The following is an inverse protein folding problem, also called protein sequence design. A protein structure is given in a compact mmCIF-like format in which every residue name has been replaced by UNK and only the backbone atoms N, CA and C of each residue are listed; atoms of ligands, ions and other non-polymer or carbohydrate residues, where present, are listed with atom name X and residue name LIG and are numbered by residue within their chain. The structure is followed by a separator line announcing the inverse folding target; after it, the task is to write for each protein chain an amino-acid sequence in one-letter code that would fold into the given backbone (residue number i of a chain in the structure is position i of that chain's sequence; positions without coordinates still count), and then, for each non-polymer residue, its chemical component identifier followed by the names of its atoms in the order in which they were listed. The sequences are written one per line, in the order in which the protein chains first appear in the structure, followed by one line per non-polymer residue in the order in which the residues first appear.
data_IF_275710636716
#
_entry.id   IF_275710636716
#
_cell.length_a   1.000
_cell.length_b   1.000
_cell.length_c   1.000
_cell.angle_alpha   90.00
_cell.angle_beta   90.00
_cell.angle_gamma   90.00
#
_symmetry.space_group_name_H-M   'P 1'
#
loop_
_entity.id
_entity.type
_entity.pdbx_description
1 polymer ?
#
# COMPACT_ATOMS: atom_id res chain seq x y z
N UNK A 1 0.56 -7.51 7.99
CA UNK A 1 0.95 -8.37 6.60
C UNK A 1 -0.23 -8.17 5.53
N UNK A 2 0.00 -8.43 4.22
CA UNK A 2 -0.93 -8.29 2.91
C UNK A 2 -2.19 -9.33 3.71
N UNK A 3 -3.39 -9.49 3.30
CA UNK A 3 -4.67 -10.46 3.02
C UNK A 3 -4.17 -11.28 2.39
N UNK A 4 -4.36 -12.81 2.58
CA UNK A 4 -4.19 -14.07 1.61
C UNK A 4 -4.42 -13.37 0.12
N UNK A 5 -5.97 -12.76 0.12
CA UNK A 5 -6.49 -12.36 -1.32
C UNK A 5 -5.66 -11.81 -1.75
N UNK A 6 -5.06 -10.55 -1.40
CA UNK A 6 -3.74 -9.86 -1.85
C UNK A 6 -2.41 -10.57 -2.07
N UNK A 7 -2.10 -11.68 -1.63
CA UNK A 7 -1.39 -12.53 -2.08
C UNK A 7 -1.56 -13.04 -3.52
N UNK A 8 -2.30 -13.79 -2.96
CA UNK A 8 -3.30 -14.49 -4.46
C UNK A 8 -3.24 -13.75 -5.86
N UNK A 9 -3.60 -12.72 -5.68
CA UNK A 9 -3.56 -11.38 -7.09
C UNK A 9 -2.20 -11.25 -6.87
N UNK A 10 -1.82 -11.06 -6.26
CA UNK A 10 -0.06 -11.16 -6.72
C UNK A 10 0.63 -12.27 -7.05
N UNK A 11 0.06 -13.06 -7.02
CA UNK A 11 1.08 -14.73 -7.82
C UNK A 11 0.20 -14.58 -9.30
N UNK A 12 -0.92 -14.45 -8.96
CA UNK A 12 -1.51 -14.19 -10.42
C UNK A 12 -0.72 -13.46 -12.05
N UNK A 13 -0.58 -11.69 -11.00
CA UNK A 13 -0.25 -11.24 -11.66
C UNK A 13 1.20 -11.38 -12.24
N UNK A 14 2.19 -11.81 -11.20
CA UNK A 14 3.67 -12.36 -11.27
C UNK A 14 3.73 -13.23 -12.40
N UNK A 15 2.66 -14.00 -12.22
CA UNK A 15 3.24 -15.48 -13.45
C UNK A 15 2.11 -14.88 -14.70
N UNK A 16 1.23 -14.32 -14.67
CA UNK A 16 0.77 -13.73 -15.98
C UNK A 16 2.26 -12.82 -16.67
N UNK A 17 2.76 -11.94 -15.96
CA UNK A 17 4.23 -11.13 -16.30
C UNK A 17 5.36 -11.62 -16.80
N UNK A 18 5.43 -12.99 -16.24
CA UNK A 18 6.49 -13.39 -15.88
C UNK A 18 6.63 -15.22 -16.37
N UNK A 19 5.87 -15.37 -16.55
CA UNK A 19 5.67 -16.86 -17.00
C UNK A 19 5.90 -18.03 -15.51
N UNK A 20 6.38 -17.22 -14.31
CA UNK A 20 6.94 -17.94 -13.52
C UNK A 20 5.72 -18.04 -11.93
N UNK A 21 5.64 -19.27 -11.27
CA UNK A 21 4.55 -19.63 -10.58
C UNK A 21 5.55 -19.51 -9.37
N UNK A 22 4.96 -18.61 -8.39
CA UNK A 22 5.91 -18.61 -7.13
C UNK A 22 4.60 -19.53 -5.92
N UNK A 23 5.70 -19.87 -4.84
CA UNK A 23 5.03 -20.45 -3.62
C UNK A 23 4.27 -19.88 -2.71
N UNK A 24 3.51 -19.93 -1.96
CA UNK A 24 3.15 -18.87 -1.02
C UNK A 24 3.51 -18.15 -0.02
N UNK A 25 4.90 -19.29 0.06
CA UNK A 25 5.68 -18.21 1.16
C UNK A 25 6.68 -17.16 0.52
N UNK A 26 7.35 -17.06 -1.13
CA UNK A 26 7.53 -16.34 -1.88
C UNK A 26 6.74 -15.27 -2.18
N UNK A 27 5.61 -15.44 -2.42
CA UNK A 27 4.88 -14.46 -2.82
C UNK A 27 4.54 -13.55 -1.81
N UNK A 28 4.08 -14.26 -0.65
CA UNK A 28 4.26 -13.34 0.76
C UNK A 28 5.45 -12.38 0.85
N UNK A 29 6.01 -12.96 1.00
CA UNK A 29 7.72 -11.96 0.83
C UNK A 29 8.00 -10.74 -0.04
N UNK A 30 8.00 -11.39 -1.09
CA UNK A 30 8.04 -10.11 -2.39
C UNK A 30 6.57 -9.36 -2.45
N UNK A 31 5.20 -9.65 -1.83
CA UNK A 31 4.30 -8.50 -2.00
C UNK A 31 4.50 -7.91 -0.62
N UNK A 32 4.85 -8.18 0.75
CA UNK A 32 5.20 -7.60 1.54
C UNK A 32 6.49 -6.47 1.59
N UNK A 33 7.33 -7.29 0.71
CA UNK A 33 8.21 -6.20 0.28
C UNK A 33 7.95 -5.01 -0.22
N UNK A 34 7.44 -4.87 -1.43
CA UNK A 34 7.11 -4.26 -2.25
C UNK A 34 6.06 -3.25 -1.72
N UNK A 35 5.37 -3.52 -0.95
CA UNK A 35 4.22 -2.44 -0.10
C UNK A 35 5.02 -1.54 1.00
N UNK A 36 6.33 -2.27 1.31
CA UNK A 36 7.59 -1.83 2.46
C UNK A 36 7.87 -0.28 1.29
N UNK A 37 8.51 -1.28 0.34
CA UNK A 37 9.26 0.16 -0.83
C UNK A 37 8.29 0.77 -1.43
N UNK A 38 7.10 0.74 -1.81
CA UNK A 38 6.24 1.42 -1.71
C UNK A 38 5.94 2.89 -0.88
N UNK A 39 6.02 2.54 0.20
CA UNK A 39 5.98 3.23 1.50
C UNK A 39 7.13 3.86 2.06
N UNK A 40 8.15 3.59 1.65
CA UNK A 40 9.47 4.32 2.03
C UNK A 40 9.58 5.26 1.41
N UNK A 41 9.24 5.05 -0.43
CA UNK A 41 9.47 6.10 -1.62
C UNK A 41 8.36 6.95 -1.94
N UNK A 42 7.79 6.66 -1.28
CA UNK A 42 6.08 7.67 -1.62
C UNK A 42 5.47 8.35 -0.66
N UNK A 43 5.60 9.63 -0.48
CA UNK A 43 4.80 10.20 0.38
C UNK A 43 3.67 9.72 1.20
N UNK A 44 3.03 9.88 2.30
CA UNK A 44 1.71 9.65 2.50
C UNK A 44 0.56 10.62 1.74
N UNK A 45 -0.32 9.64 0.88
CA UNK A 45 -1.25 10.36 0.12
C UNK A 45 -1.84 11.15 1.07
N UNK A 46 -2.41 12.49 1.06
CA UNK A 46 -2.96 13.41 1.57
C UNK A 46 -4.12 13.47 1.53
N UNK A 47 -4.89 12.67 2.05
CA UNK A 47 -6.03 12.33 2.19
C UNK A 47 -6.89 13.52 2.21
N UNK A 48 -7.61 14.43 1.74
CA UNK A 48 -8.08 15.65 1.81
C UNK A 48 -9.22 15.70 2.99
N UNK A 49 -9.29 15.11 4.14
CA UNK A 49 -10.12 14.94 5.12
C UNK A 49 -9.66 15.65 6.28
N UNK A 50 -8.18 15.58 6.37
CA UNK A 50 -7.48 16.35 7.37
C UNK A 50 -7.51 18.34 7.04
N UNK A 51 -8.14 19.07 6.53
CA UNK A 51 -8.32 20.26 6.24
C UNK A 51 -9.35 21.17 7.14
N UNK A 52 -9.70 20.14 7.98
CA UNK A 52 -10.53 20.92 9.28
C UNK A 52 -10.30 20.65 10.54
N UNK A 53 -9.34 20.97 10.80
CA UNK A 53 -8.56 21.39 12.43
C UNK A 53 -7.74 23.05 12.62
N UNK A 54 -7.24 23.35 11.69
CA UNK A 54 -6.71 25.01 12.14
C UNK A 54 -7.44 26.57 11.66
N UNK A 55 -8.89 26.41 11.37
CA UNK A 55 -9.62 27.42 11.29
C UNK A 55 -10.89 27.74 12.35
N UNK A 56 -10.40 27.19 13.50
CA UNK A 56 -11.22 27.90 14.42
C UNK A 56 -10.36 28.70 15.35
N UNK A 57 -9.74 29.47 15.46
CA UNK A 57 -8.78 30.10 16.34
C UNK A 57 -8.78 31.44 15.70
N UNK A 58 -9.61 32.46 15.43
CA UNK A 58 -9.50 33.69 15.07
C UNK A 58 -10.72 34.42 14.92
N UNK A 59 -11.32 34.38 15.71
CA UNK A 59 -12.57 35.09 15.88
C UNK A 59 -13.42 35.99 18.01
N UNK A 60 -12.28 36.44 17.92
CA UNK A 60 -12.97 37.08 19.23
C UNK A 60 -12.10 38.44 18.57
N UNK A 61 -12.72 39.24 18.11
CA UNK A 61 -12.21 40.99 18.17
C UNK A 61 -13.07 41.34 18.44
#
# INVERSE_FOLDING_TARGET
MLSEQAIEEFKVIYRNQYGIELSLAEATKQANCLIRLYKAVLPPLKNETSIVKDTNLKNTA
#
